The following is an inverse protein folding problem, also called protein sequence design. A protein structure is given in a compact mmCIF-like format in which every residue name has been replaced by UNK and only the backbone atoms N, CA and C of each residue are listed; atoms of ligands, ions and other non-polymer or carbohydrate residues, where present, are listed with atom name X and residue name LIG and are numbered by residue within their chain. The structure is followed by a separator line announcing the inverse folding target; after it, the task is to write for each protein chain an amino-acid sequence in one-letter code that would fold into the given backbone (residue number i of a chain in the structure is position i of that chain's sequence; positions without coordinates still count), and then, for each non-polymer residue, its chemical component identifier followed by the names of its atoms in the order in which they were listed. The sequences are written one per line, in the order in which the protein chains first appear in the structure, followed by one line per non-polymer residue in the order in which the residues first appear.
data_IF_957847558916
#
_entry.id   IF_957847558916
#
_cell.length_a   1.000
_cell.length_b   1.000
_cell.length_c   1.000
_cell.angle_alpha   90.00
_cell.angle_beta   90.00
_cell.angle_gamma   90.00
#
_symmetry.space_group_name_H-M   'P 1'
#
loop_
_entity.id
_entity.type
_entity.pdbx_description
1 polymer ?
#
# COMPACT_ATOMS: atom_id res chain seq x y z
N UNK A 1 -1.46 13.27 -7.47
CA UNK A 1 -1.38 14.84 -6.64
C UNK A 1 -2.66 15.22 -6.14
N UNK A 2 -3.78 14.98 -7.19
CA UNK A 2 -5.22 15.29 -6.56
C UNK A 2 -5.64 13.94 -5.63
N UNK A 3 -5.00 13.05 -5.50
CA UNK A 3 -5.16 11.78 -4.58
C UNK A 3 -5.30 12.12 -3.00
N UNK A 4 -4.07 13.23 -3.06
CA UNK A 4 -3.92 13.50 -1.70
C UNK A 4 -4.37 14.56 -0.84
N UNK A 5 -5.27 15.63 -2.12
CA UNK A 5 -5.85 16.39 -1.54
C UNK A 5 -7.70 16.17 -0.76
N UNK A 6 -7.67 14.73 -1.49
CA UNK A 6 -9.10 14.33 -0.88
C UNK A 6 -8.68 13.33 0.21
N UNK A 7 -7.44 13.43 1.15
CA UNK A 7 -7.25 12.83 2.17
C UNK A 7 -7.43 13.27 3.18
N UNK A 8 -8.56 13.52 4.25
CA UNK A 8 -8.75 13.82 5.24
C UNK A 8 -6.99 14.59 6.53
N UNK A 9 -6.99 15.10 6.98
CA UNK A 9 -6.16 15.64 7.89
C UNK A 9 -5.66 14.59 9.09
N UNK A 10 -7.05 13.51 9.38
CA UNK A 10 -6.65 12.60 9.84
C UNK A 10 -5.64 11.66 9.24
N UNK A 11 -6.56 11.02 7.86
CA UNK A 11 -5.82 9.96 6.92
C UNK A 11 -4.12 10.50 6.36
N UNK A 12 -3.88 11.52 6.33
CA UNK A 12 -2.59 12.17 6.06
C UNK A 12 -1.71 11.55 7.48
N UNK A 13 -2.27 12.52 8.20
CA UNK A 13 -1.60 11.99 9.90
C UNK A 13 -1.03 10.59 10.16
N UNK A 14 -2.06 10.09 9.67
CA UNK A 14 -2.08 8.23 9.59
C UNK A 14 -0.80 8.05 8.93
N UNK A 15 -0.54 8.63 7.61
CA UNK A 15 0.14 8.23 6.58
C UNK A 15 1.58 8.44 6.95
N UNK A 16 1.66 9.41 7.32
CA UNK A 16 2.98 10.52 7.36
C UNK A 16 3.74 10.54 8.87
N UNK A 17 2.45 10.24 9.50
CA UNK A 17 3.20 9.94 11.05
C UNK A 17 3.40 12.04 11.86
N UNK A 18 3.21 12.79 10.90
CA UNK A 18 3.53 13.93 11.36
C UNK A 18 2.32 14.89 10.33
N UNK A 19 1.86 16.15 10.80
CA UNK A 19 0.72 16.92 10.07
C UNK A 19 1.30 17.19 8.39
N UNK A 20 0.81 17.03 8.20
CA UNK A 20 1.48 17.15 5.93
C UNK A 20 0.27 17.89 5.69
N UNK A 21 0.33 19.47 5.10
CA UNK A 21 -0.68 20.23 4.61
C UNK A 21 -0.42 19.99 3.19
N UNK A 22 0.81 20.13 2.94
CA UNK A 22 1.23 20.27 1.45
C UNK A 22 2.12 18.72 1.27
N UNK A 23 2.66 18.49 0.04
CA UNK A 23 3.73 17.25 -0.25
C UNK A 23 4.66 18.37 -1.41
N UNK A 24 5.80 18.63 -0.07
CA UNK A 24 6.68 19.28 -0.97
C UNK A 24 7.46 18.09 -1.92
N UNK A 25 8.07 19.28 -3.04
CA UNK A 25 8.48 18.66 -4.14
C UNK A 25 9.74 17.42 -3.94
N UNK A 26 10.64 17.20 -2.74
CA UNK A 26 11.13 16.22 -2.71
C UNK A 26 10.23 15.20 -2.14
N UNK A 27 9.17 15.09 -1.34
CA UNK A 27 8.41 14.04 -1.09
C UNK A 27 7.57 13.59 -2.46
N UNK A 28 7.35 14.50 -3.21
CA UNK A 28 6.71 13.98 -4.51
C UNK A 28 8.05 13.24 -5.26
N UNK A 29 8.53 13.70 -5.48
CA UNK A 29 10.16 12.65 -6.09
C UNK A 29 10.23 11.24 -5.50
N UNK A 30 10.47 11.16 -4.25
CA UNK A 30 10.24 10.10 -3.70
C UNK A 30 9.13 9.14 -3.91
N UNK A 31 8.05 10.03 -3.60
CA UNK A 31 6.69 9.00 -3.86
C UNK A 31 6.48 8.68 -5.41
N UNK A 32 7.15 9.47 -6.41
CA UNK A 32 6.66 8.94 -7.51
C UNK A 32 8.17 8.21 -8.29
N UNK A 33 9.38 8.44 -8.03
CA UNK A 33 10.45 7.87 -7.96
C UNK A 33 10.49 6.32 -7.76
N UNK A 34 9.64 5.23 -8.39
CA UNK A 34 9.55 3.81 -8.42
C UNK A 34 11.12 3.35 -9.58
N UNK A 35 11.79 2.50 -9.36
CA UNK A 35 12.60 1.74 -10.02
C UNK A 35 11.95 0.20 -10.37
N UNK A 36 10.94 -0.16 -9.76
CA UNK A 36 10.14 -1.57 -10.31
C UNK A 36 11.14 -2.70 -9.44
N UNK A 37 11.91 -1.96 -8.37
CA UNK A 37 12.93 -3.36 -8.27
C UNK A 37 12.92 -2.76 -6.48
N UNK A 38 13.53 -2.13 -5.79
CA UNK A 38 13.81 -2.01 -4.52
C UNK A 38 12.72 -0.61 -4.06
N UNK A 39 12.03 -0.12 -4.78
CA UNK A 39 10.78 0.52 -4.46
C UNK A 39 9.61 0.72 -6.02
N UNK A 40 8.53 -0.22 -5.21
CA UNK A 40 7.31 -0.34 -6.06
C UNK A 40 5.44 0.74 -5.82
N UNK A 41 5.06 1.09 -6.85
CA UNK A 41 4.00 1.63 -5.90
C UNK A 41 2.83 1.30 -7.13
N UNK A 42 1.90 0.81 -6.57
CA UNK A 42 1.12 0.43 -7.54
C UNK A 42 -0.75 1.08 -6.87
N UNK A 43 -0.88 1.87 -8.08
CA UNK A 43 -2.28 2.55 -7.88
C UNK A 43 -2.82 2.50 -8.24
N UNK A 44 -4.68 2.38 -7.54
CA UNK A 44 -5.55 2.51 -8.17
C UNK A 44 -6.58 3.94 -8.49
N UNK A 45 -6.83 3.96 -9.66
CA UNK A 45 -7.26 4.65 -10.27
C UNK A 45 -9.20 4.62 -10.91
N UNK A 46 -9.96 5.60 -10.81
CA UNK A 46 -11.30 5.46 -11.54
C UNK A 46 -10.76 5.72 -12.94
N UNK A 47 -11.57 5.11 -13.67
CA UNK A 47 -11.26 4.60 -15.04
C UNK A 47 -12.05 5.93 -15.81
N UNK A 48 -13.17 6.43 -15.34
CA UNK A 48 -13.73 7.98 -15.82
C UNK A 48 -13.17 8.44 -15.46
N UNK A 49 -12.65 8.82 -14.50
CA UNK A 49 -11.84 10.68 -14.28
C UNK A 49 -10.31 10.04 -14.31
N UNK A 50 -10.17 9.54 -14.63
CA UNK A 50 -8.49 9.32 -13.93
C UNK A 50 -7.98 9.10 -12.73
N UNK A 51 -8.99 9.74 -11.53
CA UNK A 51 -8.64 10.20 -10.70
C UNK A 51 -7.94 8.82 -9.89
N UNK A 52 -6.84 9.55 -8.60
CA UNK A 52 -6.18 8.10 -7.65
C UNK A 52 -7.05 7.81 -6.65
N UNK A 53 -7.57 6.61 -6.61
CA UNK A 53 -8.33 6.62 -5.42
C UNK A 53 -7.51 5.90 -4.41
N UNK A 54 -6.24 5.38 -4.75
CA UNK A 54 -5.41 4.47 -3.89
C UNK A 54 -3.93 4.07 -3.99
N UNK A 55 -3.26 3.86 -3.23
CA UNK A 55 -1.70 3.03 -3.44
C UNK A 55 -0.84 2.87 -2.66
N UNK A 56 -0.85 1.56 -3.07
CA UNK A 56 0.19 0.95 -2.23
C UNK A 56 1.55 0.71 -2.29
N UNK A 57 2.92 0.37 -1.96
CA UNK A 57 4.47 1.08 -2.20
C UNK A 57 5.10 0.71 -1.07
N UNK A 58 5.92 -0.19 -1.75
CA UNK A 58 6.96 -0.81 -0.86
C UNK A 58 8.48 -0.03 -1.22
N UNK A 59 8.90 -0.17 -0.22
CA UNK A 59 10.44 0.76 -0.33
C UNK A 59 11.29 -0.92 0.34
N UNK A 60 12.44 -1.32 -0.12
CA UNK A 60 13.35 -2.45 0.56
C UNK A 60 14.33 -2.07 1.58
N UNK A 61 14.18 -2.63 2.42
CA UNK A 61 15.19 -2.40 3.99
C UNK A 61 16.87 -2.95 2.94
N UNK A 62 17.90 -1.43 2.95
CA UNK A 62 18.87 -1.83 2.75
C UNK A 62 20.21 -2.80 3.49
N UNK A 63 19.31 -2.97 5.13
CA UNK A 63 20.24 -3.51 5.94
C UNK A 63 19.33 -5.09 5.91
N UNK A 64 18.40 -5.55 5.61
CA UNK A 64 17.51 -6.38 5.76
C UNK A 64 16.35 -6.43 4.14
N UNK A 65 17.69 -7.31 2.85
CA UNK A 65 16.85 -6.85 1.95
C UNK A 65 15.74 -8.24 1.37
N UNK A 66 15.76 -8.91 2.04
CA UNK A 66 14.26 -10.00 2.01
C UNK A 66 13.41 -9.01 2.83
N UNK A 67 13.80 -7.95 3.47
CA UNK A 67 12.58 -6.87 4.20
C UNK A 67 12.15 -6.00 3.07
N UNK A 68 10.66 -5.10 3.14
CA UNK A 68 10.59 -4.18 3.08
C UNK A 68 9.18 -3.46 3.48
N UNK A 69 9.99 -1.82 3.52
CA UNK A 69 8.65 -1.10 4.61
C UNK A 69 7.33 -0.74 3.49
N UNK A 70 6.32 -1.18 4.21
CA UNK A 70 5.07 -1.03 3.61
C UNK A 70 4.33 0.22 3.67
N UNK A 71 3.59 0.54 2.90
CA UNK A 71 2.49 1.76 3.21
C UNK A 71 1.52 1.35 2.05
N UNK A 72 0.04 2.04 2.97
CA UNK A 72 -1.26 1.84 2.10
C UNK A 72 -2.11 3.02 2.16
N UNK A 73 -2.38 3.80 1.38
CA UNK A 73 -3.61 5.12 1.47
C UNK A 73 -4.57 4.72 0.56
N UNK A 74 -5.66 4.85 1.10
CA UNK A 74 -7.08 4.90 0.40
C UNK A 74 -7.64 6.33 0.63
N UNK A 75 -7.85 6.61 -0.44
CA UNK A 75 -9.16 8.07 0.03
C UNK A 75 -10.09 8.06 0.67
N UNK A 76 -10.63 8.68 1.78
CA UNK A 76 -11.60 8.46 2.97
C UNK A 76 -12.70 7.88 1.92
N UNK A 77 -13.48 8.37 1.26
CA UNK A 77 -14.16 8.11 0.77
C UNK A 77 -14.61 6.38 -0.57
N UNK A 78 -13.60 6.35 -0.08
CA UNK A 78 -12.99 4.76 -0.82
C UNK A 78 -12.73 3.72 0.46
N UNK A 79 -12.92 3.59 1.84
CA UNK A 79 -12.10 3.36 2.85
C UNK A 79 -13.45 2.35 3.06
N UNK A 80 -12.85 0.89 3.74
CA UNK A 80 -13.66 0.53 4.13
C UNK A 80 -14.37 -0.84 2.98
N UNK A 81 -14.02 -0.63 1.79
CA UNK A 81 -14.62 -1.05 0.43
C UNK A 81 -13.77 -1.83 0.04
N UNK A 82 -12.95 -2.90 0.74
CA UNK A 82 -11.58 -3.34 0.25
C UNK A 82 -10.65 -3.05 -0.49
N UNK A 83 -10.52 -1.92 -0.87
CA UNK A 83 -9.57 -1.30 -2.28
C UNK A 83 -8.40 -1.57 -1.54
N UNK A 84 -7.80 -1.13 -0.01
CA UNK A 84 -6.83 -1.45 0.72
C UNK A 84 -6.16 -2.65 0.39
N UNK A 85 -7.17 -3.90 0.83
CA UNK A 85 -6.84 -5.34 0.76
C UNK A 85 -6.34 -5.87 -0.55
N UNK A 86 -6.71 -5.33 -1.54
CA UNK A 86 -6.20 -5.31 -3.01
C UNK A 86 -5.32 -4.82 -3.32
N UNK A 87 -4.81 -3.49 -2.99
CA UNK A 87 -3.55 -2.70 -3.36
C UNK A 87 -2.14 -3.49 -2.43
N UNK A 88 -2.91 -4.01 -1.10
CA UNK A 88 -2.48 -4.59 -0.23
C UNK A 88 -1.10 -6.17 -1.27
N UNK A 89 -2.13 -6.72 -1.42
CA UNK A 89 -2.22 -8.11 -1.87
C UNK A 89 -1.27 -7.67 -3.34
N UNK A 90 -1.73 -6.69 -4.08
CA UNK A 90 -0.78 -6.38 -5.43
C UNK A 90 0.38 -6.06 -5.39
N UNK A 91 0.78 -5.25 -4.33
CA UNK A 91 2.35 -5.01 -3.94
C UNK A 91 3.28 -5.99 -3.69
N UNK A 92 2.35 -6.92 -2.69
CA UNK A 92 2.85 -7.94 -2.03
C UNK A 92 3.36 -9.15 -3.03
N UNK A 93 2.29 -9.16 -4.60
CA UNK A 93 3.00 -10.10 -5.33
C UNK A 93 4.25 -9.60 -6.10
N UNK A 94 4.35 -8.00 -6.14
CA UNK A 94 5.74 -7.71 -6.90
C UNK A 94 6.90 -7.92 -5.75
N UNK A 95 6.75 -7.58 -4.26
CA UNK A 95 7.59 -7.82 -3.61
C UNK A 95 8.34 -9.31 -3.89
N UNK A 96 7.20 -10.32 -3.38
CA UNK A 96 7.74 -11.65 -3.50
C UNK A 96 8.39 -11.94 -5.43
N UNK A 97 7.73 -11.83 -6.33
CA UNK A 97 8.79 -11.46 -7.32
C UNK A 97 10.30 -11.11 -7.17
N UNK A 98 10.05 -10.13 -6.58
CA UNK A 98 11.60 -9.51 -6.10
C UNK A 98 12.59 -9.75 -4.91
N UNK A 99 11.88 -10.67 -4.57
CA UNK A 99 12.92 -12.34 -3.38
C UNK A 99 12.29 -11.42 -1.95
N UNK A 100 11.62 -10.32 -1.45
CA UNK A 100 10.98 -9.75 -0.40
C UNK A 100 10.33 -11.11 0.18
N UNK A 101 10.41 -11.32 1.28
CA UNK A 101 9.69 -12.13 2.42
C UNK A 101 8.80 -11.79 3.26
N UNK A 102 9.08 -10.55 3.85
CA UNK A 102 8.61 -9.88 5.16
C UNK A 102 8.15 -8.05 4.53
N UNK A 103 6.83 -7.70 5.30
CA UNK A 103 6.57 -6.45 4.89
C UNK A 103 7.07 -6.15 6.72
N UNK A 104 7.99 -4.49 6.78
CA UNK A 104 7.72 -3.69 7.94
C UNK A 104 6.63 -2.65 7.84
N UNK A 105 6.10 -2.45 9.04
CA UNK A 105 5.45 -1.13 8.75
C UNK A 105 5.68 -0.11 10.05
N UNK A 106 5.85 1.17 10.22
CA UNK A 106 5.91 1.94 11.24
C UNK A 106 4.51 2.64 11.09
N UNK A 107 3.58 2.59 12.45
CA UNK A 107 2.66 3.26 12.39
C UNK A 107 1.86 4.03 14.03
N UNK A 108 0.44 4.27 13.72
CA UNK A 108 -0.07 4.88 14.84
C UNK A 108 -0.30 3.33 15.46
N UNK A 109 -0.58 3.78 16.76
CA UNK A 109 -0.62 2.29 17.70
C UNK A 109 -2.27 2.06 17.62
N UNK A 110 -2.92 3.03 17.73
CA UNK A 110 -4.39 3.51 17.61
C UNK A 110 -5.01 2.87 15.92
N UNK A 111 -4.18 3.13 15.10
CA UNK A 111 -4.42 2.40 13.50
C UNK A 111 -5.01 1.11 13.71
N UNK A 112 -6.27 1.19 14.37
CA UNK A 112 -6.48 -0.36 13.98
C UNK A 112 -6.99 -0.58 12.26
N UNK A 113 -7.44 -0.37 11.33
CA UNK A 113 -7.80 -0.04 10.50
C UNK A 113 -6.14 -1.04 9.31
N UNK A 114 -5.24 0.05 9.88
CA UNK A 114 -4.26 -0.47 9.06
C UNK A 114 -3.87 -2.31 9.38
N UNK A 115 -3.85 -1.98 10.84
CA UNK A 115 -3.21 -3.40 11.72
C UNK A 115 -4.27 -4.59 11.32
N UNK A 116 -5.53 -3.91 11.01
CA UNK A 116 -6.42 -5.36 10.61
C UNK A 116 -6.04 -5.44 8.68
N UNK A 117 -5.42 -4.73 8.33
CA UNK A 117 -5.51 -4.65 6.87
C UNK A 117 -3.92 -5.60 6.46
N UNK A 118 -3.18 -5.94 7.68
CA UNK A 118 -1.89 -6.20 7.32
C UNK A 118 -1.98 -8.26 8.16
N UNK A 119 -2.62 -7.98 9.18
CA UNK A 119 -3.26 -9.38 9.29
C UNK A 119 -4.15 -10.26 8.08
N UNK A 120 -4.85 -9.27 7.12
CA UNK A 120 -5.14 -9.94 6.19
C UNK A 120 -4.13 -10.60 5.25
N UNK A 121 -3.13 -10.35 5.28
CA UNK A 121 -1.29 -11.42 5.09
C UNK A 121 -1.08 -12.70 5.27
N UNK A 122 -0.67 -12.42 7.00
CA UNK A 122 -0.43 -13.15 7.86
C UNK A 122 -0.32 -12.93 9.31
N UNK A 123 -0.13 -13.78 10.45
CA UNK A 123 -0.09 -12.87 11.61
C UNK A 123 1.07 -11.86 12.00
N UNK A 124 1.08 -11.04 12.27
CA UNK A 124 0.99 -9.69 12.24
C UNK A 124 2.48 -9.63 13.50
N UNK A 125 3.27 -10.11 14.00
CA UNK A 125 4.88 -9.44 14.47
C UNK A 125 5.33 -8.01 15.67
N UNK A 126 5.04 -7.60 16.34
CA UNK A 126 5.63 -6.25 16.89
C UNK A 126 6.91 -6.28 16.90
N UNK A 127 7.57 -5.63 16.16
CA UNK A 127 8.90 -5.94 16.15
C UNK A 127 9.76 -4.28 17.49
N UNK A 128 9.01 -3.23 17.19
CA UNK A 128 9.59 -2.39 18.46
C UNK A 128 7.88 -1.93 18.74
N UNK A 129 8.30 -0.76 20.32
CA UNK A 129 7.22 0.02 20.83
C UNK A 129 7.67 1.35 21.37
N UNK A 130 6.95 2.67 20.55
CA UNK A 130 7.26 3.71 21.20
C UNK A 130 5.49 4.44 21.63
N UNK A 131 5.80 5.35 22.06
CA UNK A 131 4.68 6.10 22.94
C UNK A 131 3.96 6.52 21.76
N UNK A 132 3.43 6.17 21.43
CA UNK A 132 1.68 6.78 20.26
C UNK A 132 2.11 5.85 19.22
N UNK A 133 3.14 4.77 18.96
CA UNK A 133 3.59 4.21 17.56
C UNK A 133 3.97 2.82 17.43
N UNK A 134 4.15 2.12 16.77
CA UNK A 134 4.47 1.04 16.78
C UNK A 134 5.17 -0.15 15.74
N UNK A 135 6.40 -0.81 15.48
CA UNK A 135 6.71 -0.74 14.03
C UNK A 135 6.22 -2.26 14.41
N UNK A 136 6.03 -3.07 13.24
CA UNK A 136 5.29 -4.36 13.07
C UNK A 136 6.23 -4.97 11.84
N UNK A 137 6.39 -6.10 12.04
CA UNK A 137 6.40 -6.89 10.38
C UNK A 137 5.52 -8.28 10.27
N UNK A 138 5.37 -8.26 9.31
CA UNK A 138 4.51 -9.23 8.73
C UNK A 138 4.81 -10.41 7.67
N UNK A 139 5.08 -11.69 7.83
CA UNK A 139 5.77 -12.42 6.25
C UNK A 139 4.42 -12.39 5.33
N UNK A 140 5.13 -12.29 4.05
CA UNK A 140 4.00 -12.41 2.57
C UNK A 140 4.03 -13.61 2.18
N UNK A 141 2.88 -14.21 2.35
CA UNK A 141 2.65 -15.43 2.03
C UNK A 141 2.62 -16.00 0.70
N UNK A 142 3.08 -17.16 0.88
CA UNK A 142 3.69 -17.79 -0.36
C UNK A 142 2.30 -18.11 -1.87
N UNK A 143 1.11 -17.79 -1.25
CA UNK A 143 0.08 -18.28 -1.61
C UNK A 143 -0.63 -16.44 -3.10
N UNK A 144 -0.43 -17.17 -4.02
CA UNK A 144 -0.89 -15.83 -4.86
C UNK A 144 -2.51 -15.26 -4.86
N UNK A 145 -2.27 -14.10 -5.45
CA UNK A 145 -3.27 -13.00 -5.91
C UNK A 145 -4.72 -13.79 -5.81
N UNK A 146 -4.86 -15.29 -5.93
CA UNK A 146 -5.88 -15.42 -6.60
C UNK A 146 -7.29 -15.28 -6.09
N UNK A 147 -7.96 -15.11 -4.41
CA UNK A 147 -8.99 -14.70 -4.11
C UNK A 147 -9.64 -13.47 -3.75
N UNK A 148 -8.76 -12.56 -3.77
CA UNK A 148 -9.05 -11.14 -3.32
C UNK A 148 -9.23 -10.33 -5.16
N UNK A 149 -8.37 -10.63 -5.48
CA UNK A 149 -8.37 -10.16 -7.36
C UNK A 149 -9.38 -10.66 -7.87
N UNK A 150 -9.69 -12.21 -7.53
CA UNK A 150 -11.35 -12.76 -8.59
C UNK A 150 -12.09 -11.95 -7.58
N UNK A 151 -12.12 -11.61 -6.23
CA UNK A 151 -13.28 -10.81 -5.80
C UNK A 151 -13.73 -9.08 -6.82
N UNK A 152 -12.06 -8.71 -6.58
CA UNK A 152 -12.15 -7.64 -7.49
C UNK A 152 -12.68 -7.43 -9.05
N UNK A 153 -12.33 -8.16 -9.39
CA UNK A 153 -12.88 -8.67 -11.11
C UNK A 153 -14.00 -8.74 -11.19
N UNK A 154 -14.51 -9.25 -9.94
CA UNK A 154 -15.91 -9.66 -10.19
C UNK A 154 -16.97 -8.06 -9.41
N UNK A 155 -16.05 -7.66 -8.66
CA UNK A 155 -16.85 -5.77 -8.44
C UNK A 155 -16.48 -4.95 -9.77
N UNK A 156 -15.55 -4.96 -9.93
CA UNK A 156 -14.88 -4.22 -11.59
C UNK A 156 -15.74 -4.18 -12.68
N UNK A 157 -16.30 -5.52 -12.94
CA UNK A 157 -17.55 -6.38 -13.69
C UNK A 157 -18.48 -5.71 -13.44
N UNK A 158 -18.95 -4.91 -12.22
CA UNK A 158 -19.71 -4.11 -11.64
C UNK A 158 -19.88 -2.96 -11.29
N UNK A 159 -18.56 -2.12 -11.69
CA UNK A 159 -18.37 -0.92 -11.48
C UNK A 159 -17.50 -0.58 -12.01
N UNK A 160 -17.29 -0.30 -13.17
CA UNK A 160 -16.23 0.11 -14.12
C UNK A 160 -14.75 0.68 -13.26
N UNK A 161 -14.86 0.01 -12.44
CA UNK A 161 -13.40 0.05 -11.71
C UNK A 161 -12.45 -0.91 -12.52
N UNK A 162 -10.98 -0.65 -13.30
CA UNK A 162 -10.29 -0.68 -13.97
C UNK A 162 -9.13 -1.03 -13.14
N UNK A 163 -8.40 -2.26 -12.97
CA UNK A 163 -6.96 -2.43 -12.30
C UNK A 163 -5.66 -2.50 -13.26
N UNK A 164 -5.74 -1.36 -14.01
CA UNK A 164 -4.37 -1.91 -14.81
C UNK A 164 -3.06 -2.98 -13.90
N UNK A 165 -2.87 -3.65 -14.67
CA UNK A 165 -2.14 -5.04 -14.38
C UNK A 165 -0.65 -4.46 -15.17
N UNK A 166 -0.03 -3.52 -14.62
CA UNK A 166 1.86 -3.21 -15.43
C UNK A 166 1.88 -4.48 -16.25
N UNK A 167 1.79 -4.74 -17.50
CA UNK A 167 2.65 -5.82 -18.09
C UNK A 167 3.67 -5.13 -18.69
N UNK A 168 4.75 -5.90 -17.11
CA UNK A 168 6.07 -5.55 -17.66
C UNK A 168 6.64 -5.96 -19.55
N UNK A 169 7.07 -4.69 -20.03
CA UNK A 169 7.46 -4.65 -21.70
C UNK A 169 8.57 -5.42 -21.48
N UNK A 170 9.03 -6.71 -21.80
CA UNK A 170 9.86 -7.48 -21.92
C UNK A 170 10.53 -6.81 -23.03
N UNK A 171 11.74 -6.18 -23.06
CA UNK A 171 12.83 -6.36 -23.32
C UNK A 171 14.09 -7.25 -23.88
#
# INVERSE_FOLDING_TARGET
MRGFERLSPESRYRRFLVPVSELSPGMVRYLTGVDHHDHEAIIAVDERTGEGLGVARYVRNEDRPDTAEVAVTVIDDWQGRGLGTLLLEAVSACARQEGIRSFTALMLAANEEMMDLLRHLDSVRIVDREPGTVEIEVPIPDVGLAPALRKLLCISARADVVVPLATRARS
#
